data_IF_464713843060
#
_entry.id   IF_464713843060
#
_cell.length_a   1.000
_cell.length_b   1.000
_cell.length_c   1.000
_cell.angle_alpha   90.00
_cell.angle_beta   90.00
_cell.angle_gamma   90.00
#
_symmetry.space_group_name_H-M   'P 1'
#
loop_
_entity.id
_entity.type
_entity.pdbx_description
1 polymer ?
#
# COMPACT_ATOMS: atom_id res chain seq x y z
N UNK A 1 9.51 35.92 37.54
CA UNK A 1 9.01 35.49 38.13
C UNK A 1 8.53 34.17 37.34
N UNK A 2 8.73 33.00 38.41
CA UNK A 2 8.33 31.48 38.16
C UNK A 2 7.55 30.81 37.60
N UNK A 3 7.22 30.06 36.56
CA UNK A 3 6.07 29.91 36.10
C UNK A 3 6.42 28.26 35.98
N UNK A 4 5.06 27.56 37.09
CA UNK A 4 5.11 26.53 37.67
C UNK A 4 4.95 25.55 36.55
N UNK A 5 5.72 24.38 36.52
CA UNK A 5 5.97 22.78 36.03
C UNK A 5 4.85 22.49 36.77
N UNK A 6 3.93 21.69 36.26
CA UNK A 6 2.76 20.99 36.72
C UNK A 6 3.30 19.24 36.16
N UNK A 7 4.19 18.37 36.69
CA UNK A 7 4.17 16.93 36.40
C UNK A 7 2.30 16.68 36.04
N UNK A 8 1.83 15.63 36.28
CA UNK A 8 0.93 14.81 36.35
C UNK A 8 1.76 13.45 35.88
N UNK A 9 1.34 12.87 37.27
CA UNK A 9 1.74 10.82 37.33
C UNK A 9 1.07 10.45 37.30
N UNK A 10 1.12 9.32 36.96
CA UNK A 10 0.73 8.10 37.29
C UNK A 10 -1.14 7.38 37.00
N UNK A 11 -1.33 6.90 36.11
CA UNK A 11 -1.72 5.45 36.56
C UNK A 11 -1.35 4.06 35.76
N UNK A 12 -0.62 2.75 36.18
CA UNK A 12 -0.78 1.57 35.30
C UNK A 12 -1.44 0.73 35.89
N UNK A 13 -2.23 0.52 34.79
CA UNK A 13 -3.48 -0.96 34.87
C UNK A 13 -2.35 -1.92 33.93
N UNK A 14 -2.24 -2.65 35.05
CA UNK A 14 -1.37 -4.23 34.63
C UNK A 14 -3.07 -5.27 34.62
N UNK A 15 -3.40 -5.74 33.13
CA UNK A 15 -3.97 -6.68 33.20
C UNK A 15 -2.83 -7.91 33.01
N UNK A 16 -3.05 -9.03 33.94
CA UNK A 16 -2.72 -10.13 33.84
C UNK A 16 -3.93 -11.17 33.09
N UNK A 17 -3.38 -10.94 31.68
CA UNK A 17 -4.18 -12.62 31.13
C UNK A 17 -3.82 -13.51 31.57
N UNK A 18 -3.65 -14.50 32.08
CA UNK A 18 -3.50 -15.87 32.35
C UNK A 18 -4.07 -16.70 30.77
N UNK A 19 -3.65 -17.06 29.54
CA UNK A 19 -3.69 -17.79 28.76
C UNK A 19 -3.90 -19.11 29.37
N UNK A 20 -4.82 -19.92 28.98
CA UNK A 20 -4.77 -21.05 29.74
C UNK A 20 -4.25 -21.95 28.25
N UNK A 21 -2.68 -22.60 28.03
CA UNK A 21 -2.77 -23.54 27.10
C UNK A 21 -3.37 -24.66 26.46
N UNK A 22 -3.79 -24.79 25.85
CA UNK A 22 -4.69 -26.03 25.04
C UNK A 22 -3.80 -25.87 24.16
N UNK A 23 -2.39 -27.31 23.84
CA UNK A 23 -1.73 -27.81 23.07
C UNK A 23 -2.39 -28.97 22.40
N UNK A 24 -2.93 -28.64 21.12
CA UNK A 24 -3.55 -29.60 20.16
C UNK A 24 -2.26 -30.28 19.51
N UNK A 25 -1.77 -30.79 19.66
CA UNK A 25 -0.17 -31.67 18.72
C UNK A 25 -0.91 -32.70 17.92
N UNK A 26 -1.30 -31.57 16.62
CA UNK A 26 -1.48 -32.63 14.91
C UNK A 26 -0.61 -32.86 14.40
N UNK A 27 -0.05 -34.51 14.37
CA UNK A 27 1.27 -34.99 13.42
C UNK A 27 0.55 -34.65 12.11
N UNK A 28 1.82 -34.00 11.17
CA UNK A 28 1.65 -33.51 9.90
C UNK A 28 2.67 -34.88 9.46
N UNK A 29 1.97 -35.99 8.59
CA UNK A 29 1.99 -37.09 8.24
C UNK A 29 3.36 -36.35 6.77
N UNK A 30 3.97 -36.45 6.79
CA UNK A 30 4.98 -36.16 5.66
C UNK A 30 4.99 -36.96 4.31
N UNK A 31 4.10 -36.54 3.36
CA UNK A 31 4.30 -37.24 2.00
C UNK A 31 5.35 -36.85 1.24
N UNK A 32 6.06 -37.70 0.99
CA UNK A 32 6.84 -37.63 -0.30
C UNK A 32 6.37 -37.54 -1.61
N UNK A 33 6.63 -36.28 -2.32
CA UNK A 33 6.09 -36.04 -3.46
C UNK A 33 7.93 -36.50 -4.37
N UNK A 34 7.00 -37.33 -5.52
CA UNK A 34 7.80 -37.81 -6.27
C UNK A 34 8.52 -36.64 -7.41
N UNK A 35 10.01 -36.88 -7.54
CA UNK A 35 10.44 -36.08 -8.43
C UNK A 35 9.88 -36.37 -10.57
N UNK A 36 9.51 -35.84 -11.24
CA UNK A 36 8.80 -35.31 -12.12
C UNK A 36 9.14 -34.77 -13.19
N UNK A 37 10.26 -35.02 -14.21
CA UNK A 37 10.48 -34.51 -15.57
C UNK A 37 11.06 -33.58 -16.40
N UNK A 38 11.63 -33.02 -16.66
CA UNK A 38 12.46 -31.78 -17.71
C UNK A 38 11.31 -31.45 -18.39
N UNK A 39 11.80 -30.44 -18.11
CA UNK A 39 10.69 -28.92 -18.95
C UNK A 39 11.39 -29.04 -20.12
N UNK A 40 10.78 -29.39 -21.50
CA UNK A 40 10.86 -29.11 -22.89
C UNK A 40 10.64 -27.50 -23.18
N UNK A 41 11.71 -27.25 -23.19
CA UNK A 41 11.65 -25.38 -23.79
C UNK A 41 11.44 -25.35 -25.52
N UNK A 42 9.87 -24.94 -25.45
CA UNK A 42 8.97 -24.56 -26.81
C UNK A 42 9.48 -23.40 -26.94
N UNK A 43 10.32 -23.17 -27.97
CA UNK A 43 10.65 -21.33 -28.47
C UNK A 43 8.91 -21.65 -29.31
N UNK A 44 8.18 -20.40 -29.01
CA UNK A 44 6.80 -20.34 -29.33
C UNK A 44 7.33 -19.30 -30.29
N UNK A 45 8.09 -18.79 -31.59
CA UNK A 45 8.51 -17.76 -32.69
C UNK A 45 7.19 -17.21 -32.88
N UNK A 46 6.83 -16.03 -32.35
CA UNK A 46 5.69 -15.12 -32.10
C UNK A 46 5.65 -15.05 -34.09
N UNK A 47 4.87 -15.28 -34.76
CA UNK A 47 4.80 -14.79 -36.26
C UNK A 47 3.80 -13.41 -36.09
N UNK A 48 4.56 -12.61 -36.44
CA UNK A 48 3.86 -11.18 -37.09
C UNK A 48 2.78 -11.51 -38.21
N UNK A 49 1.88 -11.44 -37.88
CA UNK A 49 0.89 -10.68 -38.98
C UNK A 49 0.60 -9.80 -39.62
N UNK A 50 1.32 -9.60 -40.63
CA UNK A 50 1.30 -7.89 -40.72
C UNK A 50 -0.14 -6.99 -41.16
N UNK A 51 -1.47 -7.49 -40.73
CA UNK A 51 -2.86 -6.85 -41.11
C UNK A 51 -3.65 -6.91 -39.21
N UNK A 52 -2.87 -6.60 -38.52
CA UNK A 52 -3.72 -6.12 -37.26
C UNK A 52 -3.76 -4.60 -37.43
N UNK A 53 -4.92 -4.58 -37.08
CA UNK A 53 -5.60 -3.20 -37.12
C UNK A 53 -4.59 -2.30 -36.23
N UNK A 54 -3.79 -1.16 -36.36
CA UNK A 54 -3.32 -0.78 -35.75
C UNK A 54 -4.54 0.03 -34.91
N UNK A 55 -3.93 -0.24 -33.32
CA UNK A 55 -5.01 0.64 -32.34
C UNK A 55 -3.78 1.40 -32.08
N UNK A 56 -4.67 2.78 -32.64
CA UNK A 56 -3.54 4.41 -32.35
C UNK A 56 -3.78 4.42 -31.00
N UNK A 57 -3.28 3.86 -30.24
CA UNK A 57 -3.54 4.70 -28.45
C UNK A 57 -3.19 6.00 -28.57
N UNK A 58 -4.37 6.72 -28.81
CA UNK A 58 -4.85 7.82 -28.18
C UNK A 58 -3.87 8.21 -27.78
N UNK A 59 -2.62 8.89 -27.33
CA UNK A 59 -2.13 9.64 -26.39
C UNK A 59 -3.04 10.82 -25.63
N UNK A 60 -4.13 10.23 -24.77
CA UNK A 60 -4.80 11.21 -24.21
C UNK A 60 -4.55 12.09 -23.56
N UNK A 61 -4.28 13.50 -24.61
CA UNK A 61 -4.36 14.80 -24.02
C UNK A 61 -4.07 14.98 -22.80
N UNK A 62 -2.38 15.28 -22.67
CA UNK A 62 -2.30 15.95 -20.94
C UNK A 62 -2.99 16.09 -20.13
N UNK A 63 -3.66 14.94 -19.39
CA UNK A 63 -4.79 14.56 -18.49
C UNK A 63 -4.10 15.56 -17.25
N UNK A 64 -4.99 16.74 -17.15
CA UNK A 64 -4.65 17.21 -16.45
C UNK A 64 -4.38 16.36 -14.35
N UNK A 65 -3.02 16.33 -14.38
CA UNK A 65 -2.63 15.19 -13.41
C UNK A 65 -3.24 15.35 -11.92
N UNK A 66 -3.93 14.53 -11.91
CA UNK A 66 -4.49 14.94 -10.54
C UNK A 66 -3.78 15.63 -9.36
N UNK A 67 -3.88 16.92 -8.87
CA UNK A 67 -2.89 16.70 -7.47
C UNK A 67 -2.55 15.59 -6.51
N UNK A 68 -3.30 14.73 -6.44
CA UNK A 68 -3.36 13.55 -5.59
C UNK A 68 -2.17 12.44 -6.36
N UNK A 69 -1.83 12.52 -7.63
CA UNK A 69 -1.32 11.35 -7.85
C UNK A 69 -0.02 12.03 -8.10
N UNK A 70 0.03 13.70 -8.19
CA UNK A 70 1.63 14.46 -8.00
C UNK A 70 2.01 14.58 -6.33
N UNK A 71 0.97 14.00 -5.74
CA UNK A 71 1.75 13.99 -4.08
C UNK A 71 2.49 12.73 -3.99
N UNK A 72 1.33 11.38 -4.20
CA UNK A 72 1.66 10.00 -4.15
C UNK A 72 2.89 9.75 -5.03
N UNK A 73 3.42 9.87 -6.27
CA UNK A 73 4.25 10.17 -6.97
C UNK A 73 5.63 10.73 -6.13
N UNK A 74 5.49 11.88 -5.30
CA UNK A 74 6.43 12.99 -4.48
C UNK A 74 6.69 11.70 -2.99
N UNK A 75 5.32 10.93 -2.84
CA UNK A 75 5.43 10.49 -1.29
C UNK A 75 6.50 8.90 -1.61
N UNK A 76 6.64 8.63 -3.04
CA UNK A 76 7.10 7.25 -3.30
C UNK A 76 8.51 7.54 -3.39
N UNK A 77 9.03 8.97 -3.73
CA UNK A 77 10.29 9.52 -3.69
C UNK A 77 10.94 9.53 -2.23
N UNK A 78 10.13 9.92 -1.09
CA UNK A 78 10.33 9.67 -0.07
C UNK A 78 10.64 8.61 0.92
N UNK A 79 9.45 7.43 0.67
CA UNK A 79 9.83 6.41 1.07
C UNK A 79 10.46 5.29 0.62
N UNK A 80 11.01 5.20 -0.44
CA UNK A 80 11.68 4.15 -0.99
C UNK A 80 12.97 5.35 -2.62
N UNK A 81 13.09 6.33 -2.30
CA UNK A 81 14.07 7.21 -3.40
C UNK A 81 13.23 6.41 -4.72
N UNK A 82 12.25 5.83 -5.08
CA UNK A 82 11.43 5.69 -6.23
C UNK A 82 11.91 4.25 -6.21
N UNK A 83 12.40 3.24 -5.57
CA UNK A 83 12.97 1.72 -5.68
C UNK A 83 11.65 0.84 -5.24
N UNK A 84 10.98 0.02 -6.14
CA UNK A 84 10.31 -0.92 -6.13
C UNK A 84 10.22 -2.14 -5.48
N UNK A 85 11.14 -2.55 -4.93
CA UNK A 85 11.76 -3.63 -4.53
C UNK A 85 12.46 -3.93 -3.96
N UNK A 86 12.01 -2.89 -2.44
CA UNK A 86 12.82 -3.23 -1.18
C UNK A 86 12.16 -3.56 -0.16
N UNK A 87 12.96 -4.21 0.88
CA UNK A 87 11.74 -4.88 2.21
C UNK A 87 12.84 -4.21 3.40
N UNK A 88 12.18 -3.25 4.30
CA UNK A 88 13.22 -2.40 5.63
C UNK A 88 12.81 -2.90 6.78
N UNK A 89 13.14 -3.34 7.83
CA UNK A 89 13.07 -3.56 8.65
C UNK A 89 12.51 -2.10 10.09
N UNK A 90 11.35 -2.02 10.71
CA UNK A 90 11.00 -0.68 11.05
C UNK A 90 11.62 -1.16 12.22
N UNK A 91 11.24 0.10 13.38
CA UNK A 91 11.65 -0.21 14.97
C UNK A 91 10.86 -0.65 15.65
N UNK A 92 9.86 -1.34 15.12
CA UNK A 92 8.81 -2.25 15.88
C UNK A 92 8.60 -3.37 15.93
N UNK A 93 10.06 -3.58 14.61
CA UNK A 93 10.10 -5.23 14.01
C UNK A 93 9.13 -6.12 12.96
N UNK A 94 8.39 -5.21 12.41
CA UNK A 94 7.55 -5.20 11.35
C UNK A 94 8.48 -4.61 10.27
N UNK A 95 8.13 -5.89 9.23
CA UNK A 95 8.93 -5.09 7.62
C UNK A 95 7.70 -4.52 6.94
N UNK A 96 8.41 -3.09 6.12
CA UNK A 96 7.92 -2.76 5.35
C UNK A 96 8.51 -2.68 4.15
N UNK A 97 7.41 -2.61 2.71
CA UNK A 97 7.77 -3.17 1.61
C UNK A 97 7.91 -2.21 0.45
N UNK A 98 8.28 -2.71 -0.88
CA UNK A 98 7.86 -1.61 -2.14
C UNK A 98 8.18 -0.35 -1.81
N UNK A 99 7.44 0.24 -2.93
CA UNK A 99 7.50 1.77 -3.01
C UNK A 99 7.13 3.19 -2.18
N UNK A 100 5.99 2.34 -1.49
CA UNK A 100 5.32 3.75 -0.80
C UNK A 100 5.81 2.77 0.92
N UNK A 101 6.48 1.97 1.04
CA UNK A 101 6.63 1.15 2.39
C UNK A 101 5.31 0.87 3.24
N UNK A 102 4.39 -0.22 2.56
CA UNK A 102 3.30 -0.47 3.53
C UNK A 102 3.38 -1.80 4.11
N UNK A 103 3.37 -2.05 5.31
CA UNK A 103 3.21 -3.00 6.33
C UNK A 103 2.66 -3.81 5.94
N UNK A 104 2.43 -5.01 5.92
CA UNK A 104 1.74 -5.94 5.01
C UNK A 104 0.88 -6.41 5.70
N UNK A 105 -0.09 -6.38 7.06
CA UNK A 105 -1.43 -6.19 7.59
C UNK A 105 -2.17 -4.64 6.89
N UNK A 106 -1.57 -3.91 6.58
CA UNK A 106 -2.24 -2.39 5.98
C UNK A 106 -2.22 -2.86 4.82
N UNK A 107 -1.36 -2.98 4.02
CA UNK A 107 -1.55 -3.43 2.61
C UNK A 107 -2.97 -4.72 2.57
N UNK A 108 -3.25 -5.65 3.10
CA UNK A 108 -3.64 -6.71 3.52
C UNK A 108 -5.20 -6.03 3.75
N UNK A 109 -5.42 -5.71 4.23
CA UNK A 109 -6.45 -5.03 5.37
C UNK A 109 -7.16 -4.15 4.01
N UNK A 110 -6.66 -2.67 3.07
CA UNK A 110 -7.37 -2.10 2.12
C UNK A 110 -7.10 -2.71 1.23
N UNK A 111 -6.52 -3.61 0.67
CA UNK A 111 -6.31 -4.32 -0.66
C UNK A 111 -7.69 -5.10 -0.81
N UNK A 112 -7.93 -6.02 0.82
CA UNK A 112 -9.32 -6.76 0.36
C UNK A 112 -10.73 -5.74 0.41
N UNK A 113 -10.36 -4.71 1.49
CA UNK A 113 -11.43 -3.92 1.53
C UNK A 113 -12.07 -3.02 0.27
N UNK A 114 -11.05 -3.06 -0.86
CA UNK A 114 -11.06 -1.78 -2.16
C UNK A 114 -11.15 -3.14 -2.83
N UNK A 115 -11.31 -4.28 -2.63
CA UNK A 115 -11.28 -5.69 -4.06
C UNK A 115 -10.49 -5.65 -4.76
N UNK A 116 -8.99 -4.80 -4.29
CA UNK A 116 -7.54 -4.71 -5.60
C UNK A 116 -6.70 -5.98 -4.91
N UNK A 117 -6.72 -6.74 -4.21
CA UNK A 117 -6.21 -8.13 -3.85
C UNK A 117 -7.81 -9.25 -3.54
N UNK A 118 -7.67 -10.97 -3.46
CA UNK A 118 -8.34 -11.42 -2.85
C UNK A 118 -7.85 -12.59 -1.97
N UNK A 119 -8.64 -12.96 -1.06
CA UNK A 119 -8.37 -14.38 -0.32
C UNK A 119 -7.40 -15.13 -0.34
N UNK A 120 -6.78 -14.95 -0.27
CA UNK A 120 -5.69 -17.02 -1.05
C UNK A 120 -4.51 -16.50 -1.74
N UNK A 121 -5.03 -14.88 -2.48
CA UNK A 121 -3.29 -14.14 -3.12
C UNK A 121 -2.11 -14.19 -2.44
N UNK A 122 -0.64 -14.89 -3.37
CA UNK A 122 0.32 -14.81 -2.60
C UNK A 122 0.71 -12.70 -2.47
N UNK A 123 0.59 -12.80 -1.21
CA UNK A 123 0.75 -11.20 -0.78
C UNK A 123 2.45 -10.54 -0.72
N UNK A 124 3.17 -11.56 -0.42
CA UNK A 124 4.57 -11.08 -0.52
C UNK A 124 5.08 -11.30 -2.10
N UNK A 125 4.20 -11.68 -2.90
CA UNK A 125 5.11 -11.32 -4.56
C UNK A 125 4.35 -10.03 -4.73
N UNK A 126 2.66 -10.05 -4.32
CA UNK A 126 2.03 -9.16 -5.18
C UNK A 126 2.03 -7.04 -4.47
N UNK A 127 2.48 -7.38 -2.77
CA UNK A 127 3.09 -6.04 -1.88
C UNK A 127 4.39 -5.13 -2.61
N UNK A 128 5.04 -6.05 -3.82
CA UNK A 128 5.91 -5.18 -4.92
C UNK A 128 5.80 -4.47 -5.90
N UNK A 129 4.09 -4.63 -6.17
CA UNK A 129 3.46 -4.02 -7.49
C UNK A 129 3.21 -2.78 -7.25
N UNK A 130 4.54 -1.70 -7.39
CA UNK A 130 4.41 -0.45 -7.00
C UNK A 130 2.83 0.39 -7.31
N UNK A 131 2.39 0.09 -8.58
CA UNK A 131 0.89 0.66 -9.44
C UNK A 131 0.36 0.16 -8.54
N UNK A 132 -0.66 -1.12 -8.19
CA UNK A 132 -1.37 -1.49 -7.30
C UNK A 132 -1.36 -1.21 -5.72
N UNK A 133 0.69 -0.65 -5.06
CA UNK A 133 0.20 0.03 -4.03
C UNK A 133 -0.12 1.34 -4.19
N UNK A 134 0.19 2.27 -5.06
CA UNK A 134 -0.43 3.55 -5.27
C UNK A 134 -2.26 3.56 -5.32
N UNK A 135 -2.56 2.91 -6.06
CA UNK A 135 -3.60 2.63 -5.87
C UNK A 135 -4.40 2.40 -4.86
N UNK A 136 -4.30 1.45 -4.03
CA UNK A 136 -4.28 1.34 -2.33
C UNK A 136 -4.56 2.60 -1.98
N UNK A 137 -3.14 3.19 -1.91
CA UNK A 137 -3.10 4.76 -0.63
C UNK A 137 -3.75 5.77 -2.12
N UNK A 138 -3.86 5.98 -3.15
CA UNK A 138 -5.13 6.67 -3.75
C UNK A 138 -6.75 6.77 -2.58
N UNK A 139 -6.94 5.24 -2.73
CA UNK A 139 -8.62 5.35 -1.90
C UNK A 139 -8.34 5.46 -0.78
N UNK A 140 -7.44 4.83 -0.09
CA UNK A 140 -7.10 5.24 1.30
C UNK A 140 -6.86 6.84 1.92
N UNK A 141 -6.84 7.23 0.64
CA UNK A 141 -6.73 9.17 0.77
C UNK A 141 -8.05 9.53 1.00
N UNK A 142 -9.01 9.06 -0.62
CA UNK A 142 -9.86 9.40 -0.85
C UNK A 142 -11.14 8.98 -0.16
N UNK A 143 -10.67 7.85 0.78
CA UNK A 143 -11.93 7.77 1.49
C UNK A 143 -11.88 8.18 2.93
N UNK A 144 -10.68 8.38 3.27
CA UNK A 144 -10.33 8.89 4.87
C UNK A 144 -9.25 9.82 4.42
N UNK A 145 -9.42 11.39 4.65
CA UNK A 145 -8.15 11.61 4.51
C UNK A 145 -6.38 11.73 5.56
N UNK A 146 -7.21 11.31 7.20
CA UNK A 146 -6.68 11.17 7.99
C UNK A 146 -5.51 9.86 7.73
N UNK A 147 -5.85 8.85 6.89
CA UNK A 147 -5.10 7.88 6.71
C UNK A 147 -3.65 8.00 6.15
N UNK A 148 -3.65 9.43 5.49
CA UNK A 148 -1.93 9.81 5.36
C UNK A 148 -0.95 9.74 6.29
N UNK A 149 -1.64 10.06 7.81
CA UNK A 149 -0.63 9.62 9.20
C UNK A 149 0.07 8.51 9.16
N UNK A 150 -0.58 7.13 7.89
CA UNK A 150 0.69 5.86 8.03
C UNK A 150 1.84 6.56 7.81
N UNK A 151 2.09 7.41 6.62
CA UNK A 151 3.47 8.07 5.95
C UNK A 151 3.89 8.98 7.26
N UNK A 152 3.41 9.39 8.19
CA UNK A 152 3.58 10.60 9.35
C UNK A 152 4.93 11.18 8.89
N UNK A 153 6.14 10.41 9.05
CA UNK A 153 7.39 11.16 9.22
C UNK A 153 7.61 11.63 7.56
N UNK A 154 6.91 11.24 6.01
CA UNK A 154 7.26 11.56 5.35
C UNK A 154 6.58 12.63 5.46
N UNK A 155 5.58 12.74 5.78
CA UNK A 155 4.49 13.77 5.22
C UNK A 155 4.42 15.37 6.29
N UNK A 156 5.13 14.70 7.82
CA UNK A 156 5.54 15.95 8.57
C UNK A 156 6.61 16.37 8.84
N UNK A 157 7.41 15.30 9.17
CA UNK A 157 9.25 15.20 9.82
C UNK A 157 9.89 15.86 8.50
N UNK A 158 9.49 15.18 7.54
CA UNK A 158 10.23 15.40 6.12
C UNK A 158 9.75 16.50 5.03
N UNK A 159 8.21 17.16 5.49
CA UNK A 159 8.10 18.21 4.81
C UNK A 159 7.08 18.08 3.53
N UNK A 160 6.65 16.71 3.05
CA UNK A 160 6.12 16.48 1.83
C UNK A 160 4.35 17.48 2.10
N UNK A 161 4.03 17.17 3.35
CA UNK A 161 2.72 18.27 3.13
C UNK A 161 1.94 17.15 2.83
N UNK A 162 0.58 17.90 3.63
CA UNK A 162 -0.80 17.22 3.73
C UNK A 162 -1.30 16.81 2.07
N UNK A 163 -1.78 15.40 2.01
CA UNK A 163 -2.57 15.16 0.78
C UNK A 163 -3.50 16.56 0.18
N UNK A 164 -3.47 16.38 -0.84
CA UNK A 164 -4.45 17.52 -1.84
C UNK A 164 -6.06 17.10 -1.20
N UNK A 165 -7.12 18.14 -0.87
CA UNK A 165 -8.11 17.97 -0.68
C UNK A 165 -8.90 18.15 -2.05
N UNK A 166 -9.88 17.08 -2.65
CA UNK A 166 -10.51 17.55 -3.71
C UNK A 166 -11.22 18.44 -3.29
N UNK A 167 -11.09 19.57 -4.33
CA UNK A 167 -11.92 21.00 -3.94
C UNK A 167 -13.27 20.34 -4.13
N UNK A 168 -14.37 20.86 -3.68
CA UNK A 168 -15.65 20.72 -3.84
C UNK A 168 -15.51 20.98 -4.95
N UNK A 169 -15.93 20.88 -6.40
CA UNK A 169 -16.49 21.39 -7.79
C UNK A 169 -17.10 22.50 -6.87
N UNK A 170 -16.96 23.53 -7.38
CA UNK A 170 -17.75 24.64 -7.21
C UNK A 170 -19.40 24.82 -7.48
N UNK A 171 -20.22 24.00 -6.66
CA UNK A 171 -21.43 23.59 -7.23
C UNK A 171 -21.88 24.96 -7.45
N UNK A 172 -22.29 25.56 -8.71
CA UNK A 172 -22.65 26.98 -9.45
C UNK A 172 -24.16 26.73 -8.50
N UNK A 173 -23.69 27.69 -7.22
CA UNK A 173 -25.06 28.22 -6.94
C UNK A 173 -25.33 29.36 -7.21
N UNK A 174 -25.38 29.94 -8.30
CA UNK A 174 -26.08 30.61 -9.69
C UNK A 174 -27.05 30.22 -10.12
N UNK A 175 -28.23 29.97 -9.15
CA UNK A 175 -29.76 29.90 -10.13
C UNK A 175 -30.69 29.50 -9.18
N UNK A 176 -30.43 30.70 -8.52
CA UNK A 176 -32.31 31.65 -8.05
C UNK A 176 -32.36 32.80 -8.17
N UNK A 177 -32.33 33.87 -9.61
CA UNK A 177 -33.25 34.79 -9.43
C UNK A 177 -34.56 34.83 -9.50
#
# INVERSE_FOLDING_TARGET
>A
MQLLVTKALAAGFAVSMAIVGTTTSQMFMLHSFSEGAPNTVVSTATTYHPNSPIVVFSTTSAKEQNALDSWLKKLVFFESEGKSKIKVLDNNGLHSFGCLQFQMSTFKEFGLKYGLIFEGDDLEKIIYDCVLQKEIARRMIEENPSNWRRWYTSVMIRGLGLPPKEEEPLVLLSLKK
#
